data_IF_095639730753
#
_entry.id   IF_095639730753
#
_cell.length_a   1.000
_cell.length_b   1.000
_cell.length_c   1.000
_cell.angle_alpha   90.00
_cell.angle_beta   90.00
_cell.angle_gamma   90.00
#
_symmetry.space_group_name_H-M   'P 1'
#
loop_
_entity.id
_entity.type
_entity.pdbx_description
1 polymer ?
2 branched ?
3 non-polymer ?
4 water ?
#
# COMPACT_ATOMS: atom_id res chain seq x y z
N UNK A 2 3.52 6.37 -16.82
CA UNK A 2 2.16 6.39 -17.28
C UNK A 2 1.53 5.05 -17.42
N UNK A 3 1.51 4.29 -16.32
CA UNK A 3 0.96 2.91 -16.26
C UNK A 3 -0.46 2.98 -16.16
N UNK A 4 -1.23 2.05 -16.57
CA UNK A 4 -2.63 1.99 -16.45
C UNK A 4 -3.03 1.64 -15.01
N UNK A 5 -3.98 2.34 -14.48
CA UNK A 5 -4.51 2.14 -13.11
C UNK A 5 -5.89 1.69 -13.24
N UNK A 6 -6.40 0.70 -12.53
CA UNK A 6 -5.67 -0.10 -11.54
C UNK A 6 -4.56 -0.95 -12.16
N UNK A 7 -3.44 -1.17 -11.54
CA UNK A 7 -2.29 -1.79 -12.06
C UNK A 7 -2.03 -3.03 -11.17
N UNK A 8 -1.78 -4.18 -11.74
CA UNK A 8 -1.38 -5.38 -11.03
C UNK A 8 0.08 -5.66 -11.20
N UNK A 9 0.86 -5.75 -10.13
CA UNK A 9 2.20 -6.06 -10.14
C UNK A 9 2.34 -7.46 -9.55
N UNK A 10 2.69 -8.50 -10.35
CA UNK A 10 2.94 -9.83 -9.77
C UNK A 10 4.13 -9.77 -8.89
N UNK A 11 4.12 -10.56 -7.78
CA UNK A 11 5.14 -10.64 -6.84
C UNK A 11 5.61 -12.12 -6.83
N UNK A 12 6.59 -12.52 -7.66
CA UNK A 12 6.78 -13.96 -7.89
C UNK A 12 7.21 -14.70 -6.69
N UNK A 13 6.50 -15.75 -6.30
CA UNK A 13 6.78 -16.45 -5.08
C UNK A 13 6.47 -15.73 -3.79
N UNK A 14 5.59 -14.70 -3.94
CA UNK A 14 5.17 -13.92 -2.80
C UNK A 14 6.19 -13.01 -2.26
N UNK A 15 5.93 -12.52 -1.08
CA UNK A 15 6.86 -11.59 -0.44
C UNK A 15 7.69 -12.33 0.56
N UNK A 16 8.72 -11.71 1.11
CA UNK A 16 9.70 -12.29 1.95
C UNK A 16 10.44 -11.13 2.61
N UNK A 17 10.88 -11.30 3.81
CA UNK A 17 11.72 -10.25 4.41
C UNK A 17 12.90 -9.92 3.52
N UNK A 18 13.14 -8.60 3.50
CA UNK A 18 14.12 -7.89 2.70
C UNK A 18 13.69 -7.58 1.27
N UNK A 19 12.43 -7.84 0.91
CA UNK A 19 11.86 -7.38 -0.33
C UNK A 19 11.33 -5.97 -0.14
N UNK A 20 11.78 -5.11 -1.07
CA UNK A 20 11.34 -3.67 -1.10
C UNK A 20 10.54 -3.40 -2.28
N UNK A 21 9.31 -2.89 -2.11
CA UNK A 21 8.44 -2.56 -3.18
C UNK A 21 8.36 -1.02 -3.26
N UNK A 22 8.60 -0.48 -4.43
CA UNK A 22 8.61 0.99 -4.65
C UNK A 22 7.63 1.42 -5.63
N UNK A 23 6.73 2.35 -5.27
CA UNK A 23 5.65 2.85 -6.12
C UNK A 23 5.92 4.34 -6.29
N UNK A 24 6.08 4.83 -7.49
CA UNK A 24 6.28 6.26 -7.84
C UNK A 24 5.09 6.69 -8.60
N UNK A 25 4.51 7.83 -8.22
CA UNK A 25 3.36 8.39 -8.95
C UNK A 25 3.12 9.85 -8.55
N UNK A 26 2.07 10.40 -9.09
CA UNK A 26 1.67 11.76 -8.73
C UNK A 26 0.23 11.67 -8.39
N UNK A 27 -0.19 12.31 -7.31
CA UNK A 27 -1.56 12.31 -6.94
C UNK A 27 -2.35 13.24 -7.88
N UNK A 28 -3.50 12.85 -8.34
CA UNK A 28 -4.37 13.69 -9.20
C UNK A 28 -4.85 14.87 -8.43
N UNK A 29 -5.27 15.92 -9.15
CA UNK A 29 -5.86 17.02 -8.45
C UNK A 29 -7.21 16.58 -7.82
N UNK A 30 -7.56 17.13 -6.67
CA UNK A 30 -8.86 16.79 -6.05
C UNK A 30 -9.01 15.27 -5.82
N UNK A 31 -7.90 14.63 -5.42
CA UNK A 31 -7.98 13.16 -5.16
C UNK A 31 -8.90 12.87 -4.01
N UNK A 32 -9.51 11.65 -4.08
CA UNK A 32 -10.29 11.11 -2.94
C UNK A 32 -9.60 9.97 -2.24
N UNK A 33 -8.92 9.09 -3.02
CA UNK A 33 -8.32 7.87 -2.42
C UNK A 33 -7.19 7.35 -3.20
N UNK A 34 -6.32 6.60 -2.53
CA UNK A 34 -5.24 5.76 -3.15
C UNK A 34 -5.45 4.40 -2.45
N UNK A 35 -5.08 3.30 -3.15
CA UNK A 35 -5.06 2.01 -2.47
C UNK A 35 -3.96 1.15 -2.96
N UNK A 36 -3.23 0.53 -2.05
CA UNK A 36 -2.33 -0.62 -2.31
C UNK A 36 -2.97 -1.80 -1.72
N UNK A 37 -3.11 -2.90 -2.46
CA UNK A 37 -3.70 -4.18 -2.01
C UNK A 37 -2.72 -5.27 -2.29
N UNK A 38 -2.02 -5.72 -1.27
CA UNK A 38 -1.15 -6.92 -1.35
C UNK A 38 -2.05 -8.11 -1.15
N UNK A 39 -2.23 -8.91 -2.18
CA UNK A 39 -3.20 -9.98 -2.18
C UNK A 39 -2.63 -11.36 -2.13
N UNK A 40 -3.32 -12.21 -1.37
CA UNK A 40 -3.13 -13.66 -1.32
C UNK A 40 -4.37 -14.26 -1.94
N UNK A 41 -4.33 -14.58 -3.24
CA UNK A 41 -5.58 -14.94 -3.94
C UNK A 41 -6.59 -13.85 -3.75
N UNK A 42 -7.83 -14.24 -3.39
CA UNK A 42 -8.87 -13.27 -3.10
C UNK A 42 -8.68 -12.50 -1.82
N UNK A 43 -7.86 -12.97 -0.91
CA UNK A 43 -7.63 -12.25 0.34
C UNK A 43 -6.74 -11.09 0.12
N UNK A 44 -6.90 -10.06 0.98
CA UNK A 44 -6.00 -8.90 0.99
C UNK A 44 -5.17 -8.97 2.24
N UNK A 45 -3.93 -9.36 2.11
CA UNK A 45 -3.06 -9.43 3.24
C UNK A 45 -2.79 -8.10 3.86
N UNK A 46 -2.60 -7.08 3.06
CA UNK A 46 -2.28 -5.72 3.52
C UNK A 46 -2.89 -4.76 2.54
N UNK A 47 -3.91 -4.03 3.02
CA UNK A 47 -4.60 -2.94 2.34
C UNK A 47 -4.09 -1.64 2.96
N UNK A 48 -3.53 -0.77 2.17
CA UNK A 48 -2.97 0.55 2.55
C UNK A 48 -3.76 1.59 1.76
N UNK A 49 -4.61 2.37 2.51
CA UNK A 49 -5.64 3.17 1.83
C UNK A 49 -5.67 4.61 2.37
N UNK A 50 -4.86 5.48 1.81
CA UNK A 50 -5.03 6.94 2.03
C UNK A 50 -6.36 7.36 1.52
N UNK A 51 -7.09 8.06 2.46
CA UNK A 51 -8.38 8.69 2.21
C UNK A 51 -8.26 10.24 2.40
N UNK A 52 -8.49 10.97 1.32
CA UNK A 52 -8.32 12.44 1.32
C UNK A 52 -9.45 13.20 1.91
N UNK A 53 -10.62 12.60 2.01
CA UNK A 53 -11.74 13.27 2.60
C UNK A 53 -12.69 12.29 3.27
N UNK A 54 -12.41 11.86 4.45
CA UNK A 54 -13.36 11.05 5.18
C UNK A 54 -13.83 12.01 6.26
N UNK A 55 -15.08 12.47 6.05
CA UNK A 55 -15.64 13.46 6.99
C UNK A 55 -14.72 14.74 7.17
N UNK A 56 -14.16 15.14 6.00
CA UNK A 56 -13.27 16.31 5.97
C UNK A 56 -11.95 16.19 6.67
N UNK A 57 -11.53 14.92 6.89
CA UNK A 57 -10.26 14.60 7.49
C UNK A 57 -9.52 13.70 6.52
N UNK A 58 -8.22 13.72 6.66
CA UNK A 58 -7.30 12.90 5.81
C UNK A 58 -6.79 11.85 6.73
N UNK A 59 -6.84 10.56 6.27
CA UNK A 59 -6.47 9.45 7.11
C UNK A 59 -5.95 8.31 6.21
N UNK A 60 -5.02 7.59 6.77
CA UNK A 60 -4.55 6.34 6.12
C UNK A 60 -5.22 5.15 6.87
N UNK A 61 -5.99 4.37 6.10
CA UNK A 61 -6.63 3.18 6.69
C UNK A 61 -5.87 1.97 6.22
N UNK A 62 -5.47 1.09 7.14
CA UNK A 62 -4.88 -0.23 6.82
C UNK A 62 -5.70 -1.35 7.38
N UNK A 63 -5.78 -2.44 6.66
CA UNK A 63 -6.54 -3.58 7.07
C UNK A 63 -6.18 -4.82 6.25
N UNK A 64 -6.87 -5.90 6.59
CA UNK A 64 -6.78 -7.21 5.94
C UNK A 64 -8.15 -7.68 5.65
N UNK A 65 -8.31 -8.35 4.48
CA UNK A 65 -9.59 -8.91 4.04
C UNK A 65 -9.39 -10.42 3.96
N UNK A 66 -10.16 -11.20 4.73
CA UNK A 66 -10.11 -12.66 4.76
C UNK A 66 -11.47 -13.19 4.41
N UNK A 67 -11.56 -14.09 3.42
CA UNK A 67 -12.86 -14.70 3.06
C UNK A 67 -13.90 -13.61 2.83
N UNK A 68 -13.54 -12.53 2.19
CA UNK A 68 -14.42 -11.37 1.91
C UNK A 68 -14.80 -10.50 3.08
N UNK A 69 -14.20 -10.65 4.23
CA UNK A 69 -14.55 -9.89 5.37
C UNK A 69 -13.32 -9.03 5.77
N UNK A 70 -13.56 -7.70 5.92
CA UNK A 70 -12.54 -6.82 6.42
C UNK A 70 -12.35 -7.02 7.90
N UNK A 71 -11.20 -6.91 8.43
CA UNK A 71 -10.88 -7.02 9.80
C UNK A 71 -10.91 -5.68 10.60
N UNK A 72 -10.13 -5.59 11.59
CA UNK A 72 -10.11 -4.36 12.39
C UNK A 72 -9.15 -3.42 11.71
N UNK A 73 -9.63 -2.18 11.52
CA UNK A 73 -8.84 -1.11 10.82
C UNK A 73 -7.75 -0.65 11.71
N UNK A 74 -6.58 -0.33 11.18
CA UNK A 74 -5.49 0.37 11.79
C UNK A 74 -5.37 1.73 11.14
N UNK A 75 -5.54 2.85 11.90
CA UNK A 75 -5.55 4.22 11.33
C UNK A 75 -4.35 5.02 11.73
N UNK A 76 -3.87 5.81 10.78
CA UNK A 76 -2.68 6.67 10.90
C UNK A 76 -3.14 8.04 10.44
N UNK A 77 -3.03 8.99 11.39
CA UNK A 77 -3.35 10.41 11.12
C UNK A 77 -2.29 11.14 10.36
N UNK A 78 -1.03 10.73 10.46
CA UNK A 78 0.02 11.36 9.69
C UNK A 78 -0.26 11.04 8.20
N UNK A 79 -0.26 12.08 7.35
CA UNK A 79 -0.84 11.98 6.04
C UNK A 79 0.04 12.75 5.07
N UNK A 80 1.08 12.09 4.52
CA UNK A 80 2.12 12.77 3.74
C UNK A 80 1.74 13.07 2.32
N UNK A 81 0.65 12.62 1.78
CA UNK A 81 0.23 12.79 0.39
C UNK A 81 -0.45 14.11 0.20
N UNK A 82 -0.36 14.71 -0.97
CA UNK A 82 -1.03 15.99 -1.28
C UNK A 82 -1.52 15.95 -2.68
N UNK A 83 -2.76 16.29 -2.98
CA UNK A 83 -3.24 16.37 -4.30
C UNK A 83 -2.30 17.12 -5.20
N UNK A 84 -2.10 16.62 -6.37
CA UNK A 84 -1.26 17.26 -7.37
C UNK A 84 0.18 16.98 -7.27
N UNK A 85 0.68 16.30 -6.22
CA UNK A 85 2.13 16.23 -5.97
C UNK A 85 2.69 14.80 -6.19
N UNK A 86 3.94 14.74 -6.63
CA UNK A 86 4.63 13.45 -6.83
C UNK A 86 5.00 12.86 -5.48
N UNK A 87 4.90 11.52 -5.40
CA UNK A 87 5.20 10.78 -4.17
C UNK A 87 6.01 9.54 -4.51
N UNK A 88 6.62 9.01 -3.48
CA UNK A 88 7.26 7.68 -3.49
C UNK A 88 6.76 6.93 -2.29
N UNK A 89 6.23 5.74 -2.48
CA UNK A 89 5.83 4.82 -1.44
C UNK A 89 6.88 3.71 -1.47
N UNK A 90 7.50 3.43 -0.35
CA UNK A 90 8.36 2.25 -0.17
C UNK A 90 7.78 1.34 0.86
N UNK A 91 7.58 0.07 0.48
CA UNK A 91 7.05 -0.92 1.39
C UNK A 91 8.13 -1.96 1.57
N UNK A 92 8.74 -2.01 2.73
CA UNK A 92 9.82 -2.99 3.03
C UNK A 92 9.21 -4.08 3.85
N UNK A 93 9.33 -5.32 3.36
CA UNK A 93 8.80 -6.47 4.15
C UNK A 93 9.90 -6.79 5.20
N UNK A 94 9.42 -6.80 6.43
CA UNK A 94 10.30 -7.21 7.54
C UNK A 94 9.69 -8.48 8.17
N UNK A 95 10.41 -9.20 9.06
CA UNK A 95 9.89 -10.43 9.55
C UNK A 95 8.54 -10.33 10.22
N UNK A 96 8.20 -9.30 10.93
CA UNK A 96 6.97 -9.29 11.56
C UNK A 96 5.90 -8.21 11.13
N UNK A 97 6.32 -7.43 10.12
CA UNK A 97 5.43 -6.36 9.59
C UNK A 97 5.92 -5.89 8.23
N UNK A 98 4.94 -5.24 7.58
CA UNK A 98 5.29 -4.36 6.45
C UNK A 98 5.71 -2.99 7.04
N UNK A 99 6.78 -2.42 6.54
CA UNK A 99 7.26 -1.12 6.99
C UNK A 99 7.09 -0.14 5.83
N UNK A 100 6.34 0.93 6.02
CA UNK A 100 6.03 1.86 4.93
C UNK A 100 6.71 3.20 5.17
N UNK A 101 7.43 3.70 4.18
CA UNK A 101 7.94 5.08 4.14
C UNK A 101 7.37 5.77 2.94
N UNK A 102 7.06 7.06 3.09
CA UNK A 102 6.58 7.91 2.00
C UNK A 102 7.54 9.09 1.85
N UNK A 103 8.07 9.28 0.69
CA UNK A 103 8.99 10.42 0.42
C UNK A 103 10.17 10.35 1.35
N UNK A 104 10.68 9.13 1.62
CA UNK A 104 11.84 8.81 2.44
C UNK A 104 11.62 8.98 3.89
N UNK A 105 10.43 9.23 4.38
CA UNK A 105 10.15 9.34 5.75
C UNK A 105 9.30 8.20 6.21
N UNK A 106 9.69 7.55 7.29
CA UNK A 106 8.89 6.50 7.88
C UNK A 106 7.53 6.93 8.14
N UNK A 107 6.48 6.16 7.81
CA UNK A 107 5.11 6.44 8.01
C UNK A 107 4.48 5.51 9.00
N UNK A 108 4.49 4.19 8.75
CA UNK A 108 3.77 3.25 9.59
C UNK A 108 4.34 1.89 9.38
N UNK A 109 3.96 1.01 10.29
CA UNK A 109 4.19 -0.46 10.18
C UNK A 109 2.86 -1.14 10.32
N UNK A 110 2.77 -2.33 9.71
CA UNK A 110 1.52 -3.16 9.74
C UNK A 110 1.93 -4.58 9.97
N UNK A 111 1.61 -5.06 11.18
CA UNK A 111 1.97 -6.45 11.59
C UNK A 111 1.31 -7.48 10.68
N UNK A 112 2.05 -8.51 10.38
CA UNK A 112 1.53 -9.59 9.55
C UNK A 112 0.37 -10.32 10.12
N UNK A 113 -0.79 -10.23 9.55
CA UNK A 113 -1.93 -11.04 9.89
C UNK A 113 -2.02 -12.29 9.07
N UNK A 114 -1.78 -12.17 7.77
CA UNK A 114 -1.55 -13.31 6.85
C UNK A 114 -0.14 -13.73 7.04
N UNK A 115 0.01 -15.03 7.33
CA UNK A 115 1.28 -15.63 7.77
C UNK A 115 2.05 -16.26 6.66
N UNK A 116 1.32 -16.63 5.57
CA UNK A 116 1.93 -17.29 4.45
C UNK A 116 2.44 -16.21 3.47
N UNK A 117 3.60 -15.64 3.81
CA UNK A 117 4.10 -14.51 3.05
C UNK A 117 4.39 -14.89 1.61
N UNK A 118 4.86 -16.11 1.39
CA UNK A 118 5.15 -16.56 0.03
C UNK A 118 3.94 -16.81 -0.80
N UNK A 119 2.73 -16.60 -0.27
CA UNK A 119 1.49 -16.70 -1.11
C UNK A 119 0.89 -15.33 -1.40
N UNK A 120 1.52 -14.27 -0.92
CA UNK A 120 1.07 -12.89 -1.15
C UNK A 120 1.69 -12.48 -2.48
N UNK A 121 1.07 -12.84 -3.58
CA UNK A 121 1.85 -12.87 -4.84
C UNK A 121 1.31 -11.90 -5.88
N UNK A 122 0.54 -10.90 -5.44
CA UNK A 122 0.08 -9.82 -6.34
C UNK A 122 0.03 -8.56 -5.52
N UNK A 123 0.36 -7.44 -6.14
CA UNK A 123 0.08 -6.06 -5.58
C UNK A 123 -0.82 -5.34 -6.53
N UNK A 124 -2.01 -4.96 -6.11
CA UNK A 124 -2.87 -4.11 -6.89
C UNK A 124 -2.69 -2.67 -6.45
N UNK A 125 -2.51 -1.77 -7.39
CA UNK A 125 -2.31 -0.34 -7.12
C UNK A 125 -3.48 0.40 -7.78
N UNK A 126 -4.27 1.15 -7.02
CA UNK A 126 -5.46 1.77 -7.55
C UNK A 126 -5.69 3.17 -6.94
N UNK A 127 -6.66 3.90 -7.49
CA UNK A 127 -6.93 5.18 -6.94
C UNK A 127 -6.54 6.35 -7.82
N UNK A 128 -6.56 7.54 -7.22
CA UNK A 128 -6.58 8.80 -7.98
C UNK A 128 -5.18 9.29 -8.16
N UNK A 129 -4.37 8.50 -8.87
CA UNK A 129 -2.98 8.76 -9.14
C UNK A 129 -2.66 8.66 -10.64
N UNK A 130 -1.60 9.29 -11.02
CA UNK A 130 -0.89 8.99 -12.24
C UNK A 130 0.21 8.11 -11.81
N UNK A 131 0.23 6.85 -12.23
CA UNK A 131 1.24 5.94 -11.79
C UNK A 131 2.47 5.92 -12.70
N UNK A 132 3.63 6.21 -12.22
CA UNK A 132 4.83 6.32 -12.94
C UNK A 132 5.52 4.97 -13.01
N UNK A 133 5.75 4.31 -11.92
CA UNK A 133 6.39 2.98 -11.96
C UNK A 133 6.03 2.25 -10.66
N UNK A 134 6.13 0.94 -10.75
CA UNK A 134 5.96 0.02 -9.66
C UNK A 134 6.94 -1.07 -9.78
N UNK A 135 7.74 -1.32 -8.82
CA UNK A 135 8.83 -2.32 -8.95
C UNK A 135 9.22 -2.88 -7.62
N UNK A 136 10.09 -3.86 -7.58
CA UNK A 136 10.61 -4.44 -6.39
C UNK A 136 12.10 -4.79 -6.45
N UNK A 137 12.75 -4.90 -5.34
CA UNK A 137 14.15 -5.33 -5.32
C UNK A 137 14.38 -5.98 -3.98
N UNK A 138 15.42 -6.82 -3.91
CA UNK A 138 15.78 -7.46 -2.68
C UNK A 138 16.91 -6.72 -2.08
N UNK A 139 16.85 -6.22 -0.86
CA UNK A 139 17.90 -5.46 -0.23
C UNK A 139 18.68 -6.28 0.76
X LIG B 1 -15.70 2.91 9.04
X LIG B 1 -15.79 1.78 8.11
X LIG B 1 -15.15 2.08 6.74
X LIG B 1 -15.37 0.90 5.94
X LIG B 1 -16.97 1.09 6.25
X LIG B 1 -17.51 0.34 5.29
X LIG B 1 -16.44 3.98 8.48
X LIG B 1 -15.03 0.74 8.68
X LIG B 1 -13.76 2.39 6.81
X LIG B 1 -14.93 1.06 4.53
X LIG B 1 -17.21 1.33 7.72
X LIG B 1 -17.61 1.52 4.46
X LIG B 2 -14.18 0.02 3.87
X LIG B 2 -13.90 0.34 2.50
X LIG B 2 -12.93 -0.67 1.80
X LIG B 2 -11.71 -0.83 2.63
X LIG B 2 -12.11 -1.15 4.03
X LIG B 2 -10.95 -1.16 4.93
X LIG B 2 -15.17 0.27 1.71
X LIG B 2 -12.67 -0.28 0.43
X LIG B 2 -10.97 0.44 2.54
X LIG B 2 -12.91 -0.06 4.62
X LIG B 2 -11.32 -1.44 6.27
X LIG C 1 -1.98 -17.28 6.33
X LIG D 1 -4.55 16.96 -0.52
X LIG E 1 -10.48 -0.34 16.57
#
# INVERSE_FOLDING_TARGET
GPLIVPYNLPLPGGVVPRMLITILGTVKPNANRIALDFQRGNDVAFHFNPRFNENNRRVIVCNTKLDNNWGREERQSVFPFESGKPFKIQVLVEPDHFKVAVNDAHLLQYNHRVKKLNEISKLGISGDIDLTSASYTMI
FRU C1 C2 C3 C4 C5 C6 O1 O2 O3 O4 O5 O6
GAL C1 C2 C3 C4 C5 C6 O2 O3 O4 O5 O6
CL CL
CL CL
CL CL
#
